data_IF_454283117295
#
_entry.id   IF_454283117295
#
_cell.length_a   1.000
_cell.length_b   1.000
_cell.length_c   1.000
_cell.angle_alpha   90.00
_cell.angle_beta   90.00
_cell.angle_gamma   90.00
#
_symmetry.space_group_name_H-M   'P 1'
#
loop_
_entity.id
_entity.type
_entity.pdbx_description
1 polymer ?
#
# COMPACT_ATOMS: atom_id res chain seq x y z
N UNK A 1 8.24 -43.49 -31.29
CA UNK A 1 7.49 -42.92 -32.03
C UNK A 1 6.41 -42.49 -30.99
N UNK A 2 6.43 -41.09 -30.92
CA UNK A 2 5.38 -40.18 -29.67
C UNK A 2 4.84 -40.98 -29.03
N UNK A 3 4.66 -40.71 -27.54
CA UNK A 3 4.17 -39.40 -26.66
C UNK A 3 2.73 -39.19 -26.37
N UNK A 4 2.34 -39.91 -25.44
CA UNK A 4 0.64 -39.98 -24.78
C UNK A 4 1.62 -38.84 -23.36
N UNK A 5 1.91 -37.55 -23.95
CA UNK A 5 1.79 -36.59 -22.19
C UNK A 5 1.19 -35.38 -23.30
N UNK A 6 -0.17 -35.59 -22.85
CA UNK A 6 -1.05 -34.40 -23.33
C UNK A 6 -2.46 -34.28 -22.45
N UNK A 7 -2.07 -33.35 -21.70
CA UNK A 7 -3.81 -32.92 -21.50
C UNK A 7 -4.12 -32.27 -19.96
N UNK A 8 -2.64 -32.19 -19.33
CA UNK A 8 -2.72 -31.66 -17.69
C UNK A 8 -1.85 -31.05 -18.00
N UNK A 9 -0.79 -29.96 -18.55
CA UNK A 9 -0.19 -29.34 -18.82
C UNK A 9 -0.26 -28.14 -19.64
N UNK A 10 -1.20 -28.06 -20.74
CA UNK A 10 -1.81 -27.34 -21.40
C UNK A 10 -2.71 -26.33 -20.81
N UNK A 11 -3.48 -26.87 -19.40
CA UNK A 11 -4.02 -25.79 -19.05
C UNK A 11 -3.75 -24.56 -17.98
N UNK A 12 -2.09 -24.89 -17.88
CA UNK A 12 -1.42 -24.08 -16.85
C UNK A 12 -0.77 -22.73 -17.36
N UNK A 13 -0.92 -22.78 -18.88
CA UNK A 13 -0.08 -21.81 -19.46
C UNK A 13 -0.96 -20.25 -20.09
N UNK A 14 -1.70 -19.87 -19.53
CA UNK A 14 -2.59 -18.69 -19.73
C UNK A 14 -3.19 -17.51 -18.64
N UNK A 15 -2.14 -17.74 -17.86
CA UNK A 15 -2.34 -16.48 -16.67
C UNK A 15 -0.84 -15.27 -16.77
N UNK A 16 -1.03 -14.91 -18.34
CA UNK A 16 0.59 -14.17 -18.17
C UNK A 16 0.06 -13.07 -16.76
N UNK A 17 0.50 -13.44 -15.77
CA UNK A 17 0.56 -12.72 -14.33
C UNK A 17 0.63 -10.91 -14.61
N UNK A 18 -0.21 -10.41 -15.30
CA UNK A 18 0.50 -8.86 -15.81
C UNK A 18 0.61 -8.20 -14.00
N UNK A 19 1.70 -7.89 -14.02
CA UNK A 19 2.48 -7.33 -12.82
C UNK A 19 2.39 -5.74 -13.01
N UNK A 20 1.53 -5.46 -12.29
CA UNK A 20 1.74 -3.40 -12.62
C UNK A 20 2.50 -2.93 -11.32
N UNK A 21 3.68 -2.38 -11.98
CA UNK A 21 4.24 -1.60 -10.64
C UNK A 21 4.11 -0.31 -10.80
N UNK A 22 3.44 0.19 -9.91
CA UNK A 22 2.98 2.08 -9.68
C UNK A 22 4.29 2.52 -8.63
N UNK A 23 5.13 3.28 -8.48
CA UNK A 23 6.04 3.79 -8.09
C UNK A 23 5.57 5.36 -7.75
N UNK A 24 5.35 5.57 -6.04
CA UNK A 24 5.18 7.06 -5.68
C UNK A 24 5.80 7.81 -5.82
N UNK A 25 5.29 9.32 -6.90
CA UNK A 25 5.88 10.06 -7.52
C UNK A 25 7.45 11.13 -6.75
N UNK A 26 8.64 10.22 -6.51
CA UNK A 26 9.49 10.80 -6.32
C UNK A 26 10.95 10.42 -6.79
N UNK A 27 10.89 10.31 -8.29
CA UNK A 27 12.23 10.10 -8.39
C UNK A 27 12.91 9.25 -9.81
N UNK A 28 12.20 9.61 -10.95
CA UNK A 28 12.89 9.58 -12.50
C UNK A 28 14.63 10.13 -12.43
N UNK A 29 15.48 8.80 -12.05
CA UNK A 29 16.95 8.89 -12.36
C UNK A 29 17.54 8.96 -13.39
N UNK A 30 17.01 9.68 -14.08
CA UNK A 30 17.74 10.38 -15.62
C UNK A 30 19.30 9.70 -15.47
N UNK A 31 19.62 8.62 -14.92
CA UNK A 31 21.14 9.23 -14.89
C UNK A 31 21.89 9.48 -16.28
N UNK A 32 22.05 10.25 -17.00
CA UNK A 32 22.73 10.60 -18.06
C UNK A 32 24.78 10.81 -17.59
N UNK A 33 25.16 9.90 -17.92
CA UNK A 33 26.56 9.93 -17.61
C UNK A 33 27.36 10.88 -18.43
N UNK A 34 27.66 12.11 -17.56
CA UNK A 34 28.62 13.47 -18.15
C UNK A 34 29.65 14.67 -17.00
N UNK A 35 30.28 13.82 -16.76
CA UNK A 35 31.73 14.59 -16.40
C UNK A 35 32.09 15.36 -15.33
N UNK A 36 32.66 15.56 -14.37
CA UNK A 36 33.85 16.28 -13.80
C UNK A 36 33.18 17.22 -12.63
N UNK A 37 34.09 17.47 -11.96
CA UNK A 37 34.86 17.93 -10.42
C UNK A 37 34.48 17.88 -9.23
N UNK A 38 34.97 16.91 -8.11
CA UNK A 38 35.20 17.19 -7.13
C UNK A 38 34.16 18.09 -5.68
N UNK A 39 33.91 17.66 -5.25
CA UNK A 39 34.11 17.96 -3.62
C UNK A 39 33.63 17.14 -2.40
N UNK A 40 34.13 16.51 -2.16
CA UNK A 40 34.09 16.03 -0.67
C UNK A 40 32.99 16.48 0.25
N UNK A 41 31.02 16.37 0.19
CA UNK A 41 30.43 17.00 1.04
C UNK A 41 29.51 15.75 1.82
N UNK A 42 30.27 15.14 2.94
CA UNK A 42 29.69 14.32 3.91
C UNK A 42 28.22 15.02 3.80
N UNK A 43 27.29 14.32 3.28
CA UNK A 43 25.82 14.41 3.08
C UNK A 43 25.22 13.36 5.09
N UNK A 44 25.04 14.54 5.82
CA UNK A 44 24.38 13.56 6.56
C UNK A 44 23.16 12.76 6.61
N UNK A 45 23.05 11.54 6.62
CA UNK A 45 21.63 11.02 6.59
C UNK A 45 20.95 11.73 7.40
N UNK A 46 19.91 13.04 6.89
CA UNK A 46 18.79 12.89 7.23
C UNK A 46 17.88 11.93 7.22
N UNK A 47 17.85 11.14 8.56
CA UNK A 47 17.41 9.89 8.82
C UNK A 47 15.65 10.53 8.07
N UNK A 48 15.43 10.47 7.69
CA UNK A 48 13.49 10.88 7.22
C UNK A 48 13.49 9.09 8.16
N UNK A 49 12.82 9.16 8.96
CA UNK A 49 12.30 8.19 10.01
C UNK A 49 10.55 8.11 9.44
N UNK A 50 10.39 7.16 8.80
CA UNK A 50 8.71 6.79 8.78
C UNK A 50 7.93 7.52 9.95
N UNK A 51 7.23 7.98 9.47
CA UNK A 51 6.26 8.67 10.60
C UNK A 51 5.76 7.15 11.69
N UNK A 52 5.97 7.00 13.15
CA UNK A 52 5.81 6.52 14.06
C UNK A 52 4.58 6.63 15.05
N UNK A 53 3.68 7.70 14.20
CA UNK A 53 2.90 8.49 15.24
C UNK A 53 1.31 7.07 14.10
N UNK A 54 0.04 7.16 15.31
CA UNK A 54 -0.94 6.42 14.79
C UNK A 54 -1.48 7.86 14.30
N UNK A 55 -1.88 7.79 12.08
CA UNK A 55 -2.51 8.85 11.87
C UNK A 55 -4.03 8.94 12.30
N UNK A 56 -4.51 9.78 12.64
CA UNK A 56 -6.20 10.02 12.48
C UNK A 56 -6.45 10.23 11.48
N UNK A 57 -7.53 9.35 10.87
CA UNK A 57 -7.79 9.08 9.77
C UNK A 57 -8.75 10.79 9.53
N UNK A 58 -8.58 11.84 8.19
CA UNK A 58 -8.71 12.56 7.90
C UNK A 58 -10.44 12.59 7.43
N UNK A 59 -11.51 12.63 8.39
CA UNK A 59 -12.54 12.20 8.06
C UNK A 59 -13.89 13.81 8.16
N UNK A 60 -12.73 14.79 7.26
CA UNK A 60 -13.75 16.18 6.73
C UNK A 60 -14.23 15.36 5.41
N UNK A 61 -15.41 16.26 5.25
CA UNK A 61 -16.14 16.38 3.44
C UNK A 61 -15.46 16.51 2.88
N UNK A 62 -14.33 17.25 2.32
CA UNK A 62 -13.29 17.58 1.45
C UNK A 62 -12.86 16.33 0.95
N UNK A 63 -12.05 15.83 2.40
CA UNK A 63 -11.34 14.75 1.97
C UNK A 63 -11.51 13.49 1.84
N UNK A 64 -13.03 13.03 2.03
CA UNK A 64 -13.69 12.03 1.73
C UNK A 64 -14.44 12.29 0.36
N UNK A 65 -14.32 13.30 -0.23
CA UNK A 65 -14.78 13.63 -1.63
C UNK A 65 -13.48 13.29 -2.54
N UNK A 66 -12.14 13.73 -2.10
CA UNK A 66 -11.24 14.13 -2.86
C UNK A 66 -11.11 12.76 -3.07
N UNK A 67 -11.00 11.70 -2.06
CA UNK A 67 -10.69 10.25 -1.91
C UNK A 67 -11.64 9.70 -3.16
N UNK A 68 -13.05 9.83 -2.99
CA UNK A 68 -14.01 8.76 -3.51
C UNK A 68 -14.06 9.10 -5.11
N UNK A 69 -13.44 10.22 -5.26
CA UNK A 69 -13.38 10.99 -7.18
C UNK A 69 -12.13 10.53 -7.60
N UNK A 70 -11.20 9.32 -6.66
CA UNK A 70 -10.14 8.85 -7.48
C UNK A 70 -10.39 7.28 -7.12
N UNK A 71 -11.65 7.09 -6.62
CA UNK A 71 -12.30 5.32 -6.98
C UNK A 71 -11.35 4.80 -8.22
N UNK A 72 -10.75 3.91 -8.05
CA UNK A 72 -10.97 3.07 -9.32
C UNK A 72 -11.62 2.13 -10.01
N UNK A 73 -11.72 1.96 -10.78
CA UNK A 73 -12.65 0.78 -11.57
C UNK A 73 -11.94 -0.44 -12.47
N UNK A 74 -10.84 0.23 -13.30
CA UNK A 74 -9.69 -0.75 -13.84
C UNK A 74 -8.48 -0.91 -12.65
N UNK A 75 -7.55 -1.77 -12.48
CA UNK A 75 -6.61 -1.63 -11.81
C UNK A 75 -5.41 -1.76 -13.09
N UNK A 76 -5.69 -1.72 -13.90
CA UNK A 76 -5.12 -1.96 -15.28
C UNK A 76 -4.75 -0.18 -15.50
N UNK A 77 -5.66 0.42 -15.33
CA UNK A 77 -5.32 1.67 -15.04
C UNK A 77 -4.54 2.21 -14.54
N UNK A 78 -2.81 2.44 -14.47
CA UNK A 78 -1.53 2.63 -13.51
C UNK A 78 -1.94 4.24 -13.22
N UNK A 79 -2.10 5.07 -13.97
CA UNK A 79 -2.48 6.39 -13.38
C UNK A 79 -3.60 6.66 -12.71
N UNK A 80 -4.80 6.26 -12.72
CA UNK A 80 -5.94 6.41 -11.74
C UNK A 80 -5.74 5.46 -10.37
N UNK A 81 -4.58 4.37 -10.37
CA UNK A 81 -3.84 4.05 -9.56
C UNK A 81 -3.04 4.47 -8.46
N UNK A 82 -2.37 5.34 -9.49
CA UNK A 82 -1.45 6.31 -8.76
C UNK A 82 -1.94 7.20 -8.18
N UNK A 83 -2.54 7.77 -8.81
CA UNK A 83 -3.55 8.82 -8.13
C UNK A 83 -4.73 8.79 -7.70
N UNK A 84 -4.80 7.87 -6.86
CA UNK A 84 -5.66 7.22 -5.53
C UNK A 84 -4.47 6.75 -4.78
N UNK A 85 -3.57 6.30 -4.69
CA UNK A 85 -2.59 5.83 -3.71
C UNK A 85 -1.73 7.62 -3.38
N UNK A 86 -1.49 8.06 -3.80
CA UNK A 86 -0.89 10.16 -3.74
C UNK A 86 -1.77 10.15 -2.89
N UNK A 87 -2.93 10.69 -3.55
CA UNK A 87 -4.62 10.97 -2.68
C UNK A 87 -4.33 10.94 -1.52
N UNK A 88 -4.74 9.67 -0.94
CA UNK A 88 -4.14 8.77 -0.01
C UNK A 88 -3.25 9.10 1.24
N UNK A 89 -2.18 9.60 0.80
CA UNK A 89 -1.09 10.21 1.31
C UNK A 89 -0.25 8.75 1.80
N UNK A 90 0.30 7.77 1.14
CA UNK A 90 0.55 6.66 1.69
C UNK A 90 1.92 6.70 1.99
N UNK A 91 2.90 7.75 1.24
CA UNK A 91 3.85 7.86 1.75
C UNK A 91 3.93 9.00 2.56
N UNK A 92 3.13 9.97 3.42
CA UNK A 92 3.55 10.57 4.66
C UNK A 92 3.20 9.75 6.13
N UNK A 93 2.52 8.21 5.58
CA UNK A 93 2.23 7.07 6.54
C UNK A 93 3.28 6.17 6.37
N UNK A 94 3.81 5.93 5.55
CA UNK A 94 4.96 4.46 5.09
C UNK A 94 5.94 5.00 4.72
N UNK A 95 6.64 6.19 4.05
CA UNK A 95 7.54 6.84 3.82
C UNK A 95 7.45 6.42 1.88
N UNK A 96 8.87 6.24 1.42
CA UNK A 96 8.66 5.82 0.00
C UNK A 96 8.43 4.43 -0.08
N UNK A 97 7.22 4.13 -1.20
CA UNK A 97 7.03 2.79 -1.12
C UNK A 97 7.05 2.38 -2.93
N UNK A 98 6.82 1.16 -3.16
CA UNK A 98 6.20 0.68 -4.54
C UNK A 98 5.11 -0.29 -4.14
N UNK A 99 4.12 0.08 -4.99
CA UNK A 99 3.24 -0.78 -5.27
C UNK A 99 2.98 -1.74 -6.41
N UNK A 100 2.78 -2.96 -6.39
CA UNK A 100 2.05 -4.03 -7.16
C UNK A 100 0.61 -4.77 -7.08
N UNK A 101 0.41 -4.78 -8.21
CA UNK A 101 -1.05 -5.46 -7.77
C UNK A 101 -0.74 -6.67 -9.22
N UNK A 102 -1.43 -7.90 -8.20
CA UNK A 102 -1.43 -9.23 -9.44
C UNK A 102 -2.75 -10.07 -8.96
N UNK A 103 -2.85 -10.81 -10.03
CA UNK A 103 -4.03 -11.44 -9.90
C UNK A 103 -4.58 -12.74 -8.72
N UNK A 104 -5.23 -12.63 -8.02
CA UNK A 104 -5.32 -13.48 -6.70
C UNK A 104 -6.68 -14.36 -6.83
N UNK A 105 -6.58 -15.16 -7.55
CA UNK A 105 -7.99 -16.28 -7.85
C UNK A 105 -9.21 -15.20 -8.73
N UNK A 106 -10.60 -14.96 -8.37
CA UNK A 106 -11.49 -13.82 -8.38
C UNK A 106 -11.33 -12.64 -8.32
N UNK A 107 -10.09 -12.31 -7.37
CA UNK A 107 -9.75 -10.48 -6.97
C UNK A 107 -8.32 -10.34 -7.52
N UNK A 108 -7.93 -9.60 -6.88
CA UNK A 108 -6.74 -8.63 -7.23
C UNK A 108 -6.09 -8.65 -5.97
N UNK A 109 -4.87 -9.02 -5.77
CA UNK A 109 -3.99 -8.43 -4.33
C UNK A 109 -2.76 -7.27 -4.65
N UNK A 110 -3.10 -6.40 -4.07
CA UNK A 110 -2.16 -5.19 -4.09
C UNK A 110 -0.88 -5.59 -2.92
N UNK A 111 0.13 -5.35 -2.99
CA UNK A 111 1.76 -5.55 -3.14
C UNK A 111 2.29 -3.88 -2.17
N UNK A 112 2.29 -3.50 -1.60
CA UNK A 112 3.35 -2.41 -1.36
C UNK A 112 4.48 -2.65 -0.30
N UNK A 113 5.71 -2.25 -0.56
CA UNK A 113 6.92 -2.61 -0.32
C UNK A 113 7.20 -1.60 0.19
N UNK A 114 7.48 -1.07 1.46
CA UNK A 114 8.34 0.48 1.76
C UNK A 114 9.77 0.29 1.66
N UNK A 115 10.28 1.12 0.95
CA UNK A 115 11.74 1.28 1.07
C UNK A 115 12.74 1.85 1.94
N UNK A 116 12.07 2.26 2.95
CA UNK A 116 13.20 2.62 4.09
C UNK A 116 12.70 1.52 6.02
N UNK A 117 13.68 1.66 5.85
CA UNK A 117 13.77 0.91 7.45
C UNK A 117 12.80 1.33 8.31
N UNK A 118 11.66 0.58 9.13
CA UNK A 118 11.16 0.82 10.23
C UNK A 118 11.48 0.37 11.84
N UNK A 119 11.79 1.40 12.54
CA UNK A 119 11.64 1.41 13.75
C UNK A 119 11.43 0.66 14.56
N UNK A 120 11.51 -0.37 15.12
CA UNK A 120 10.96 -2.02 16.43
C UNK A 120 9.63 -0.59 16.71
N UNK A 121 10.11 0.10 16.81
CA UNK A 121 9.08 0.75 18.39
C UNK A 121 8.35 1.30 17.31
N UNK A 122 8.24 1.56 16.05
CA UNK A 122 7.03 2.28 15.55
C UNK A 122 6.28 1.34 14.38
N UNK A 123 6.57 0.08 14.60
CA UNK A 123 5.85 -1.44 14.02
C UNK A 123 4.61 -1.34 13.82
N UNK A 124 4.17 -1.51 15.28
CA UNK A 124 2.35 -0.83 15.80
C UNK A 124 1.58 -0.04 14.87
N UNK A 125 2.44 1.21 14.98
CA UNK A 125 1.40 2.58 14.77
C UNK A 125 1.84 2.30 13.21
N UNK A 126 2.45 1.96 12.37
CA UNK A 126 2.34 1.68 11.06
C UNK A 126 1.84 0.41 10.55
N UNK A 127 1.60 -0.58 11.42
CA UNK A 127 0.60 -1.85 10.93
C UNK A 127 -0.66 -0.92 11.20
N UNK A 128 -1.19 -0.70 12.15
CA UNK A 128 -2.62 0.24 12.12
C UNK A 128 -2.51 1.31 11.15
N UNK A 129 -1.82 2.09 10.76
CA UNK A 129 -1.66 3.39 9.91
C UNK A 129 -2.48 2.64 8.29
N UNK A 130 -1.28 1.19 8.35
CA UNK A 130 -1.26 0.18 6.94
C UNK A 130 -2.78 -0.19 6.86
N UNK A 131 -3.29 -0.72 8.09
CA UNK A 131 -4.64 -1.59 7.93
C UNK A 131 -5.85 -0.38 7.67
N UNK A 132 -5.34 0.95 7.96
CA UNK A 132 -6.65 1.87 7.85
C UNK A 132 -6.61 1.66 6.15
N UNK A 133 -5.67 2.48 5.90
CA UNK A 133 -5.14 2.17 4.18
C UNK A 133 -5.42 1.23 3.43
N UNK A 134 -5.24 0.19 4.01
CA UNK A 134 -6.04 -1.47 3.31
C UNK A 134 -7.22 -1.26 2.95
N UNK A 135 -7.94 -1.03 4.02
CA UNK A 135 -9.11 -1.05 4.40
C UNK A 135 -9.75 0.29 3.23
N UNK A 136 -9.68 1.33 2.91
CA UNK A 136 -9.75 2.18 1.69
C UNK A 136 -9.21 1.91 0.87
N UNK A 137 -8.66 1.42 0.18
CA UNK A 137 -7.97 0.72 -0.95
C UNK A 137 -8.82 -0.45 -1.52
N UNK A 138 -9.68 -1.09 -0.79
CA UNK A 138 -10.43 -2.17 -1.04
C UNK A 138 -11.89 -1.61 -0.86
N UNK A 139 -12.26 -0.52 -0.15
CA UNK A 139 -13.21 0.46 -0.62
C UNK A 139 -13.33 0.70 -1.83
N UNK A 140 -12.43 1.65 -2.29
CA UNK A 140 -11.84 2.30 -3.70
C UNK A 140 -11.75 1.56 -4.48
N UNK A 141 -10.87 0.15 -4.53
CA UNK A 141 -10.65 -0.49 -5.49
C UNK A 141 -11.17 -1.68 -5.60
N UNK A 142 -12.47 -1.71 -5.95
CA UNK A 142 -13.50 -3.14 -5.47
C UNK A 142 -13.26 -4.36 -5.74
N UNK A 143 -12.17 -4.54 -6.65
CA UNK A 143 -11.40 -5.23 -7.51
C UNK A 143 -10.53 -6.20 -6.68
N UNK A 144 -9.39 -5.32 -5.79
CA UNK A 144 -8.81 -5.77 -4.88
C UNK A 144 -9.54 -6.27 -3.63
N UNK A 145 -9.06 -7.78 -3.15
CA UNK A 145 -9.33 -8.12 -2.20
C UNK A 145 -8.39 -8.55 -0.91
N UNK A 146 -7.55 -8.10 -1.85
CA UNK A 146 -6.42 -8.64 -0.33
C UNK A 146 -5.22 -6.96 -0.45
N UNK A 147 -4.82 -6.71 0.83
CA UNK A 147 -3.40 -5.51 0.67
C UNK A 147 -2.41 -6.39 1.34
N UNK A 148 -1.13 -6.33 0.98
CA UNK A 148 0.11 -7.36 1.68
C UNK A 148 1.02 -5.51 1.73
N UNK A 149 1.76 -5.26 2.80
CA UNK A 149 2.95 -4.65 3.12
C UNK A 149 3.98 -5.18 3.71
N UNK A 150 4.95 -4.50 3.31
CA UNK A 150 6.52 -5.30 3.64
C UNK A 150 7.36 -4.16 3.91
N UNK A 151 8.34 -4.42 5.23
CA UNK A 151 9.14 -3.49 5.22
C UNK A 151 10.11 -4.45 6.06
N UNK A 152 11.58 -3.77 6.05
CA UNK A 152 12.54 -4.04 6.45
C UNK A 152 12.51 -3.32 8.30
N UNK A 153 12.89 -4.27 9.61
CA UNK A 153 13.01 -3.42 10.36
C UNK A 153 14.49 -3.08 10.61
N UNK A 154 14.81 -1.61 11.12
CA UNK A 154 15.97 -1.04 11.50
C UNK A 154 16.36 -2.00 12.16
N UNK A 155 17.98 -2.69 11.95
CA UNK A 155 18.56 -3.29 12.84
C UNK A 155 19.44 -2.47 14.02
N UNK A 156 20.38 -2.78 14.79
CA UNK A 156 21.12 -2.17 15.67
C UNK A 156 22.18 -2.77 15.81
N UNK A 157 22.44 -3.77 14.95
CA UNK A 157 22.89 -4.36 14.80
C UNK A 157 23.54 -4.93 13.71
N UNK A 158 25.29 -5.51 13.22
CA UNK A 158 25.25 -5.73 11.84
C UNK A 158 24.41 -7.13 11.04
N UNK A 159 23.75 -7.44 12.09
CA UNK A 159 22.85 -8.62 11.22
C UNK A 159 21.86 -8.08 10.28
N UNK A 160 21.77 -8.99 9.52
CA UNK A 160 20.84 -8.87 8.10
C UNK A 160 19.71 -8.24 8.57
N UNK A 161 18.62 -6.73 7.86
CA UNK A 161 17.34 -6.66 8.03
C UNK A 161 16.67 -7.59 8.15
N UNK A 162 15.74 -7.59 9.14
CA UNK A 162 14.57 -8.44 9.67
C UNK A 162 13.59 -8.10 8.70
N UNK A 163 13.07 -8.81 7.91
CA UNK A 163 12.23 -8.49 6.82
C UNK A 163 10.86 -9.01 7.78
N UNK A 164 9.54 -8.06 7.88
CA UNK A 164 8.18 -8.16 8.21
C UNK A 164 6.99 -8.26 6.72
N UNK A 165 6.32 -8.82 7.08
CA UNK A 165 5.24 -8.81 5.85
C UNK A 165 3.85 -9.07 6.36
N UNK A 166 3.15 -8.70 6.46
CA UNK A 166 1.51 -8.18 6.92
C UNK A 166 0.40 -8.23 5.65
N UNK A 167 -0.78 -8.58 6.36
CA UNK A 167 -1.76 -9.08 5.03
C UNK A 167 -2.65 -8.76 5.82
N UNK A 168 -4.20 -8.18 4.98
CA UNK A 168 -5.33 -7.99 5.12
C UNK A 168 -6.48 -7.76 4.51
N UNK A 169 -7.07 -9.13 4.16
CA UNK A 169 -7.91 -9.27 3.35
C UNK A 169 -9.84 -9.02 3.59
N UNK A 170 -10.26 -8.97 2.91
CA UNK A 170 -11.61 -8.45 2.81
C UNK A 170 -12.41 -9.45 4.23
N UNK A 171 -12.21 -10.51 4.11
CA UNK A 171 -12.92 -10.94 5.50
C UNK A 171 -12.76 -10.48 6.79
N UNK A 172 -11.19 -9.87 6.88
CA UNK A 172 -10.42 -9.82 8.23
C UNK A 172 -10.76 -8.20 8.33
N UNK A 173 -11.02 -7.47 7.01
CA UNK A 173 -11.41 -5.81 7.19
C UNK A 173 -12.79 -6.19 7.32
N UNK A 174 -14.03 -6.84 7.25
CA UNK A 174 -15.10 -6.77 7.25
C UNK A 174 -15.20 -7.29 8.70
N UNK A 175 -14.62 -8.20 8.95
CA UNK A 175 -14.47 -8.39 10.71
C UNK A 175 -14.54 -7.43 11.33
N UNK A 176 -13.22 -6.86 11.36
CA UNK A 176 -12.64 -5.20 11.71
C UNK A 176 -14.00 -4.31 11.75
N UNK A 177 -14.36 -4.39 10.67
CA UNK A 177 -15.31 -3.08 10.37
C UNK A 177 -17.10 -3.62 10.37
N UNK A 178 -17.25 -4.94 11.33
CA UNK A 178 -18.42 -5.30 11.62
C UNK A 178 -19.09 -5.30 9.89
N UNK A 179 -18.61 -4.83 8.89
CA UNK A 179 -19.58 -4.65 7.76
C UNK A 179 -18.64 -4.88 7.02
N UNK A 180 -19.15 -5.31 5.50
CA UNK A 180 -18.41 -5.95 4.31
C UNK A 180 -17.81 -4.12 3.66
N UNK A 181 -16.38 -4.07 3.61
CA UNK A 181 -15.69 -3.17 3.54
C UNK A 181 -16.31 -2.75 1.99
N UNK A 182 -16.63 -3.66 0.98
CA UNK A 182 -16.22 -2.75 -0.13
C UNK A 182 -17.90 -2.12 -0.15
N UNK A 183 -18.50 -1.98 0.96
CA UNK A 183 -20.07 -1.43 0.85
C UNK A 183 -19.70 0.00 1.43
N UNK A 184 -18.31 0.59 1.92
CA UNK A 184 -18.28 1.47 1.74
C UNK A 184 -17.73 2.26 0.69
N UNK A 185 -17.24 1.75 -0.52
CA UNK A 185 -17.06 1.96 -1.91
C UNK A 185 -18.28 2.51 -2.73
N UNK A 186 -19.57 2.21 -2.11
CA UNK A 186 -21.02 2.64 -2.71
C UNK A 186 -21.12 3.84 -3.00
N UNK A 187 -20.55 4.91 -2.60
CA UNK A 187 -21.27 6.17 -2.68
C UNK A 187 -20.42 6.97 -1.82
N UNK A 188 -19.80 8.36 -2.04
CA UNK A 188 -18.89 9.21 -1.05
C UNK A 188 -19.14 9.68 0.33
N UNK A 189 -20.74 9.53 0.51
CA UNK A 189 -21.37 9.48 1.92
C UNK A 189 -21.57 7.51 2.76
N UNK A 190 -21.25 7.38 2.07
CA UNK A 190 -20.55 5.54 2.60
C UNK A 190 -19.15 5.42 2.74
N UNK A 191 -18.16 6.46 1.73
CA UNK A 191 -17.13 6.16 2.28
C UNK A 191 -16.69 7.25 3.41
N UNK A 192 -17.38 8.48 3.44
CA UNK A 192 -17.49 9.02 4.54
C UNK A 192 -17.30 8.20 6.22
N UNK A 193 -18.00 7.69 6.11
CA UNK A 193 -18.81 6.71 7.04
C UNK A 193 -17.58 5.65 7.45
N UNK A 194 -16.30 5.22 6.34
CA UNK A 194 -15.31 4.49 6.90
C UNK A 194 -14.48 5.45 7.87
N UNK A 195 -14.32 6.41 7.04
CA UNK A 195 -12.99 7.54 8.10
C UNK A 195 -13.51 8.03 9.11
N UNK A 196 -14.46 8.28 9.28
CA UNK A 196 -15.40 8.54 10.81
C UNK A 196 -15.02 7.35 11.54
N UNK A 197 -15.37 6.23 11.00
CA UNK A 197 -15.05 4.94 11.56
C UNK A 197 -13.68 4.90 12.57
N UNK A 198 -12.45 5.12 11.35
CA UNK A 198 -11.38 4.77 11.70
C UNK A 198 -10.65 5.97 12.40
N UNK A 199 -11.03 7.37 12.36
CA UNK A 199 -10.86 8.17 13.32
C UNK A 199 -11.54 7.72 14.43
N UNK A 200 -12.47 7.30 14.76
CA UNK A 200 -12.92 6.97 16.36
C UNK A 200 -12.28 5.77 16.72
N UNK A 201 -11.77 4.59 16.12
CA UNK A 201 -11.24 4.24 16.15
C UNK A 201 -9.55 3.87 16.59
N UNK A 202 -8.81 5.64 16.57
CA UNK A 202 -7.55 5.58 17.12
C UNK A 202 -7.34 6.17 18.68
N UNK A 203 -6.33 5.38 19.02
CA UNK A 203 -6.25 5.13 20.61
C UNK A 203 -6.20 6.30 20.96
N UNK A 204 -7.26 6.82 22.00
CA UNK A 204 -7.21 8.18 22.63
C UNK A 204 -5.20 8.60 23.28
N UNK A 205 -4.67 9.79 23.03
CA UNK A 205 -3.41 9.94 23.33
C UNK A 205 -3.60 9.67 24.71
N UNK A 206 -3.02 9.12 25.61
CA UNK A 206 -2.49 8.57 26.75
C UNK A 206 -2.00 10.19 27.40
N UNK A 207 -2.61 10.80 28.05
CA UNK A 207 -2.07 11.84 28.94
C UNK A 207 -0.86 11.85 29.67
#
# INVERSE_FOLDING_TARGET
>A
MNRLFDNKIALRLVLAALILVVMGAAGVLLSVSGLHSGSEAAAAKSSSATSTQNIKADASEENAKLLYSCRVEDVNDTAAVAALLETMGIEDVAGKYAATIRADGDTQAMTIELQEPVQKAGKKSLDKNMENCAQQIMALMPSVGRVEWTYSLASTSKEEDETATVSLDEAAATKQLSKDVKKYGKSEKAFKKLLIKQADNAPAKSK
#
